data_IF_786884158900
#
_entry.id   IF_786884158900
#
_cell.length_a   1.000
_cell.length_b   1.000
_cell.length_c   1.000
_cell.angle_alpha   90.00
_cell.angle_beta   90.00
_cell.angle_gamma   90.00
#
_symmetry.space_group_name_H-M   'P 1'
#
loop_
_entity.id
_entity.type
_entity.pdbx_description
1 polymer ?
#
# COMPACT_ATOMS: atom_id res chain seq x y z
N UNK A 1 10.31 -2.92 15.14
CA UNK A 1 10.29 -4.55 15.87
C UNK A 1 10.12 -4.30 17.63
N UNK A 2 11.22 -3.73 18.24
CA UNK A 2 11.90 -3.61 19.53
C UNK A 2 10.52 -2.96 20.60
N UNK A 3 9.01 -2.62 19.77
CA UNK A 3 8.02 -1.85 20.51
C UNK A 3 7.17 -2.56 20.03
N UNK A 4 6.88 -3.58 19.09
CA UNK A 4 5.73 -3.92 18.73
C UNK A 4 5.92 -5.93 19.14
N UNK A 5 4.48 -6.09 19.93
CA UNK A 5 4.80 -7.62 20.09
C UNK A 5 4.11 -8.47 18.92
N UNK A 6 5.19 -9.10 18.61
CA UNK A 6 5.26 -9.83 17.39
C UNK A 6 4.24 -10.40 16.69
N UNK A 7 3.82 -11.16 18.19
CA UNK A 7 2.98 -12.01 17.74
C UNK A 7 1.52 -11.31 17.36
N UNK A 8 0.89 -10.58 18.12
CA UNK A 8 -0.41 -9.58 18.61
C UNK A 8 -0.65 -8.47 17.60
N UNK A 9 -0.11 -7.74 17.41
CA UNK A 9 0.68 -6.27 16.60
C UNK A 9 0.64 -6.86 15.07
N UNK A 10 -0.23 -5.57 14.72
CA UNK A 10 -0.22 -5.81 12.93
C UNK A 10 0.84 -4.88 12.24
N UNK A 11 1.51 -5.09 11.79
CA UNK A 11 2.08 -4.05 10.95
C UNK A 11 1.83 -3.52 9.59
N UNK A 12 1.11 -2.24 9.54
CA UNK A 12 0.29 -1.39 8.20
C UNK A 12 2.29 -0.92 7.70
N UNK A 13 2.01 -1.19 6.55
CA UNK A 13 3.13 -0.43 5.79
C UNK A 13 2.48 -0.13 4.18
N UNK A 14 2.70 1.16 4.54
CA UNK A 14 2.35 1.36 2.62
C UNK A 14 3.99 1.60 2.13
N UNK A 15 4.17 1.65 0.91
CA UNK A 15 5.24 2.19 0.07
C UNK A 15 4.67 2.29 -1.38
N UNK A 16 5.04 4.39 -1.73
CA UNK A 16 4.45 5.13 -2.64
C UNK A 16 5.76 5.51 -3.23
N UNK A 17 6.20 4.89 -4.45
CA UNK A 17 7.12 5.18 -5.59
C UNK A 17 7.39 4.90 -6.76
N UNK A 18 8.22 5.36 -7.77
CA UNK A 18 7.88 4.72 -9.13
C UNK A 18 8.80 3.12 -8.86
N UNK A 19 8.12 2.29 -9.74
CA UNK A 19 8.81 1.36 -10.50
C UNK A 19 9.99 1.23 -11.35
N UNK A 20 11.36 0.71 -10.74
CA UNK A 20 12.35 0.64 -11.62
C UNK A 20 12.43 -0.90 -13.24
N UNK A 21 12.98 0.46 -14.05
CA UNK A 21 13.20 -0.19 -15.40
C UNK A 21 14.77 0.17 -15.50
N UNK A 22 15.65 -1.10 -16.46
CA UNK A 22 16.67 -0.71 -16.33
C UNK A 22 16.70 0.41 -18.30
N UNK A 23 18.33 0.56 -18.09
CA UNK A 23 18.86 1.59 -19.70
C UNK A 23 18.22 0.41 -20.51
N UNK A 24 17.41 -0.89 -20.61
CA UNK A 24 17.15 -1.41 -21.68
C UNK A 24 15.61 -1.32 -21.72
N UNK A 25 15.09 -0.74 -20.39
CA UNK A 25 14.04 -1.34 -20.16
C UNK A 25 13.18 -2.11 -20.09
N UNK A 26 13.96 -3.02 -19.52
CA UNK A 26 13.52 -4.45 -18.87
C UNK A 26 13.14 -4.10 -17.03
N UNK A 27 11.98 -4.51 -16.89
CA UNK A 27 11.59 -4.54 -15.67
C UNK A 27 12.23 -5.14 -14.42
N UNK A 28 12.97 -4.03 -13.06
CA UNK A 28 13.67 -4.45 -12.53
C UNK A 28 12.70 -5.49 -11.00
N UNK A 29 11.63 -5.08 -10.64
CA UNK A 29 10.53 -5.32 -10.22
C UNK A 29 10.85 -4.54 -8.51
N UNK A 30 11.77 -3.26 -8.63
CA UNK A 30 12.32 -2.83 -7.60
C UNK A 30 11.66 -1.47 -7.60
N UNK A 31 11.47 -0.80 -6.19
CA UNK A 31 11.32 0.42 -5.72
C UNK A 31 11.92 1.39 -5.81
N UNK A 32 12.03 2.68 -6.83
CA UNK A 32 12.92 3.58 -7.11
C UNK A 32 13.54 4.83 -5.46
N UNK A 33 14.57 4.70 -4.88
CA UNK A 33 14.46 5.85 -4.13
C UNK A 33 15.34 6.37 -4.72
N UNK A 34 14.92 7.95 -4.68
CA UNK A 34 15.50 8.95 -5.46
C UNK A 34 15.29 10.27 -4.08
N UNK A 35 16.19 10.27 -4.02
CA UNK A 35 16.18 11.53 -2.52
C UNK A 35 17.91 12.31 -2.51
N UNK A 36 18.46 13.18 -3.42
CA UNK A 36 19.32 13.47 -3.39
C UNK A 36 19.79 14.40 -2.30
N UNK A 37 20.32 14.93 -1.52
CA UNK A 37 21.50 14.67 -1.98
C UNK A 37 22.41 13.33 -1.70
N UNK A 38 21.51 12.19 -1.08
CA UNK A 38 21.59 11.10 -0.21
C UNK A 38 21.61 10.46 -1.66
N UNK A 39 22.58 8.95 -1.44
CA UNK A 39 22.53 7.80 -2.71
C UNK A 39 22.35 6.97 -1.96
N UNK A 40 20.67 6.58 -2.54
CA UNK A 40 20.09 5.19 -1.85
C UNK A 40 19.52 4.32 -2.54
N UNK A 41 20.04 3.07 -2.68
CA UNK A 41 19.43 1.95 -3.03
C UNK A 41 18.14 1.74 -3.26
N UNK A 42 17.82 0.70 -4.49
CA UNK A 42 16.46 0.87 -4.31
C UNK A 42 15.42 -0.54 -3.74
N UNK A 43 14.41 -0.70 -3.59
CA UNK A 43 13.60 -1.27 -2.48
C UNK A 43 13.74 -2.51 -3.21
N UNK A 44 14.51 -3.96 -3.18
CA UNK A 44 14.06 -5.01 -4.23
C UNK A 44 12.97 -5.53 -3.40
N UNK A 45 12.36 -6.65 -3.76
CA UNK A 45 11.00 -7.48 -2.80
C UNK A 45 12.48 -8.59 -2.40
N UNK A 46 13.04 -8.72 -2.74
CA UNK A 46 14.09 -9.70 -1.61
C UNK A 46 14.57 -9.11 0.05
N UNK A 47 15.58 -7.94 -0.35
CA UNK A 47 15.76 -7.06 0.76
C UNK A 47 14.26 -6.59 2.18
N UNK A 48 13.56 -6.13 1.39
CA UNK A 48 12.34 -6.05 1.83
C UNK A 48 11.27 -7.33 2.56
N UNK A 49 11.82 -8.11 2.54
CA UNK A 49 11.44 -9.46 2.80
C UNK A 49 12.71 -9.88 3.65
N UNK A 50 13.44 -9.91 3.49
CA UNK A 50 14.47 -10.14 4.84
C UNK A 50 14.51 -8.94 5.65
N UNK A 51 14.07 -8.01 5.40
CA UNK A 51 13.90 -7.00 6.55
C UNK A 51 12.83 -7.17 7.34
N UNK A 52 11.94 -7.48 6.67
CA UNK A 52 10.59 -7.56 7.86
C UNK A 52 10.41 -9.00 8.34
N UNK A 53 11.16 -9.92 7.59
CA UNK A 53 11.31 -11.16 8.34
C UNK A 53 12.35 -11.03 9.35
N UNK A 54 13.02 -10.09 9.57
CA UNK A 54 13.94 -9.98 10.75
C UNK A 54 13.53 -9.11 11.84
N UNK A 55 12.26 -8.12 10.99
CA UNK A 55 11.46 -7.77 12.43
C UNK A 55 10.84 -8.15 13.54
N UNK A 56 10.50 -9.73 12.94
CA UNK A 56 9.81 -10.66 13.87
C UNK A 56 8.66 -10.41 13.66
N UNK A 57 7.78 -9.38 13.12
CA UNK A 57 6.15 -9.31 13.43
C UNK A 57 5.62 -10.03 12.47
N UNK A 58 4.96 -10.92 12.67
CA UNK A 58 4.13 -12.04 11.53
C UNK A 58 2.96 -11.31 10.85
N UNK A 59 2.22 -10.85 11.79
CA UNK A 59 0.64 -10.13 10.80
C UNK A 59 1.05 -8.61 9.99
N UNK A 60 1.02 -8.39 8.86
CA UNK A 60 1.45 -8.04 8.10
C UNK A 60 0.58 -7.35 7.11
N UNK A 61 -0.20 -6.14 6.76
CA UNK A 61 -1.08 -5.40 5.82
C UNK A 61 0.07 -4.26 5.16
N UNK A 62 0.47 -4.97 3.58
CA UNK A 62 1.54 -4.24 2.90
C UNK A 62 0.64 -3.55 1.82
N UNK A 63 0.81 -2.59 1.60
CA UNK A 63 -0.05 -1.87 0.22
C UNK A 63 1.27 -0.74 -0.49
N UNK A 64 1.07 -1.45 -1.77
CA UNK A 64 2.76 -0.83 -2.70
C UNK A 64 1.55 -0.35 -3.74
N UNK A 65 1.94 0.94 -3.93
CA UNK A 65 1.34 2.05 -5.05
C UNK A 65 2.80 2.31 -6.09
N UNK A 66 3.32 1.09 -6.87
CA UNK A 66 4.18 2.06 -8.12
C UNK A 66 4.09 0.88 -8.80
N UNK A 67 4.11 1.45 -10.13
CA UNK A 67 4.74 0.70 -11.45
C UNK A 67 5.08 -0.85 -11.24
N UNK A 68 4.71 -1.49 -11.83
CA UNK A 68 5.34 -3.49 -11.22
C UNK A 68 4.91 -4.03 -9.93
N UNK A 69 4.09 -3.07 -9.40
CA UNK A 69 4.23 -3.32 -7.77
C UNK A 69 4.14 -4.83 -7.68
N UNK A 70 3.59 -5.62 -8.57
CA UNK A 70 2.98 -7.08 -7.95
C UNK A 70 3.49 -7.81 -8.35
N UNK A 71 5.49 -7.54 -8.47
CA UNK A 71 6.40 -8.27 -8.52
C UNK A 71 6.92 -8.31 -6.93
N UNK A 72 6.07 -7.60 -6.05
CA UNK A 72 6.77 -8.15 -4.54
C UNK A 72 5.90 -9.29 -4.43
N UNK A 73 4.61 -9.55 -4.56
CA UNK A 73 3.52 -10.43 -4.67
C UNK A 73 4.23 -11.58 -3.84
N UNK A 74 4.72 -12.15 -4.81
CA UNK A 74 4.93 -13.38 -4.70
C UNK A 74 6.88 -13.56 -3.82
N UNK A 75 7.19 -12.84 -3.68
CA UNK A 75 8.59 -12.43 -2.32
C UNK A 75 7.74 -12.71 -1.06
N UNK A 76 6.98 -11.56 -0.87
CA UNK A 76 6.24 -11.32 0.19
C UNK A 76 5.22 -11.79 0.99
N UNK A 77 4.50 -12.80 0.23
CA UNK A 77 3.65 -13.82 0.23
C UNK A 77 3.77 -14.39 1.73
N UNK A 78 3.10 -14.78 2.64
CA UNK A 78 3.31 -15.78 3.83
C UNK A 78 1.87 -16.31 4.14
N UNK A 79 1.68 -17.13 5.34
CA UNK A 79 0.04 -17.08 5.61
C UNK A 79 -0.58 -15.76 6.59
N UNK A 80 0.31 -15.18 7.01
CA UNK A 80 -0.38 -13.99 7.67
C UNK A 80 -0.05 -12.79 7.37
N UNK A 81 -0.18 -12.66 6.20
CA UNK A 81 0.35 -11.34 5.14
C UNK A 81 -0.96 -10.95 4.50
N UNK A 82 -1.31 -9.63 4.18
CA UNK A 82 -2.28 -9.42 3.30
C UNK A 82 -1.44 -8.28 2.41
N UNK A 83 -1.09 -8.56 1.26
CA UNK A 83 -0.52 -7.78 0.10
C UNK A 83 -1.61 -6.92 -0.84
N UNK A 84 -1.74 -5.59 -1.45
CA UNK A 84 -2.44 -5.45 -2.09
C UNK A 84 -1.48 -4.46 -2.83
N UNK A 85 -1.43 -4.33 -4.11
CA UNK A 85 -0.68 -3.59 -5.22
C UNK A 85 -1.33 -2.93 -6.62
N UNK A 86 -0.81 -1.94 -6.95
CA UNK A 86 -1.35 -0.76 -7.56
C UNK A 86 -1.42 -1.38 -9.02
N UNK A 87 -0.68 -2.29 -9.51
CA UNK A 87 -0.36 -2.75 -11.00
C UNK A 87 -0.05 -4.41 -10.48
N UNK A 88 0.09 -5.00 -11.57
CA UNK A 88 0.28 -6.57 -12.36
C UNK A 88 1.99 -6.25 -12.14
N UNK A 89 3.08 -7.43 -11.74
CA UNK A 89 4.08 -7.13 -11.76
C UNK A 89 5.09 -6.92 -13.57
N UNK A 90 3.90 -7.11 -14.59
CA UNK A 90 4.52 -6.53 -15.90
C UNK A 90 3.60 -4.95 -16.32
N UNK A 91 2.99 -4.57 -15.41
CA UNK A 91 2.60 -3.65 -15.68
C UNK A 91 2.74 -1.85 -15.19
N UNK A 92 2.46 -0.75 -16.00
CA UNK A 92 2.85 0.37 -15.14
C UNK A 92 1.58 0.84 -14.44
N UNK A 93 1.59 1.56 -13.54
CA UNK A 93 0.77 2.55 -12.96
C UNK A 93 0.64 3.61 -13.14
N UNK A 94 -0.57 4.56 -12.87
CA UNK A 94 -1.34 6.25 -13.15
C UNK A 94 -1.48 6.78 -12.30
N UNK A 95 -1.17 8.22 -12.97
CA UNK A 95 -1.17 9.21 -11.82
C UNK A 95 -0.83 9.81 -11.27
N UNK A 96 0.71 9.72 -11.22
CA UNK A 96 1.64 10.06 -10.43
C UNK A 96 2.21 11.37 -11.59
N UNK A 97 2.04 12.21 -10.68
CA UNK A 97 2.11 13.83 -11.58
C UNK A 97 2.81 14.74 -10.48
N UNK A 98 3.48 15.34 -10.97
CA UNK A 98 4.63 16.19 -10.00
C UNK A 98 2.97 17.11 -8.74
N UNK A 99 1.93 17.35 -9.72
CA UNK A 99 0.90 17.98 -8.87
C UNK A 99 -0.17 17.58 -8.09
N UNK A 100 0.01 16.08 -8.21
CA UNK A 100 -0.71 14.99 -7.70
C UNK A 100 -0.40 14.54 -5.78
N UNK A 101 -1.28 14.36 -5.28
CA UNK A 101 -1.36 14.17 -3.81
C UNK A 101 -0.94 12.60 -4.02
N UNK A 102 -1.54 12.09 -4.78
CA UNK A 102 -1.98 10.74 -4.50
C UNK A 102 -1.99 10.21 -6.26
N UNK A 103 -1.77 9.08 -6.41
CA UNK A 103 -1.59 7.84 -7.48
C UNK A 103 -2.89 8.13 -8.05
N UNK A 104 -3.60 7.21 -8.53
CA UNK A 104 -4.94 7.24 -9.47
C UNK A 104 -5.42 5.82 -7.76
N UNK A 105 -4.57 5.11 -8.18
CA UNK A 105 -4.72 3.71 -6.94
C UNK A 105 -4.87 4.08 -5.77
N UNK A 106 -3.54 5.12 -5.30
CA UNK A 106 -3.57 5.55 -3.82
C UNK A 106 -4.83 6.84 -3.47
N UNK A 107 -5.48 6.96 -4.94
CA UNK A 107 -6.45 8.08 -4.03
C UNK A 107 -7.70 6.91 -4.30
N UNK A 108 -8.03 6.45 -4.92
CA UNK A 108 -8.85 5.34 -4.79
C UNK A 108 -9.43 4.28 -3.91
N UNK A 109 -8.10 3.79 -3.41
CA UNK A 109 -7.89 2.75 -2.17
C UNK A 109 -8.36 3.17 -1.01
N UNK A 110 -7.18 4.25 -1.25
CA UNK A 110 -7.49 4.98 0.70
C UNK A 110 -8.56 6.14 0.88
N UNK A 111 -8.21 6.91 -0.14
CA UNK A 111 -9.24 8.72 -0.02
C UNK A 111 -10.49 8.41 -0.29
N UNK A 112 -10.92 7.30 -1.40
CA UNK A 112 -12.20 7.07 -1.54
C UNK A 112 -13.10 5.82 -1.28
N UNK A 113 -11.58 4.23 -1.16
CA UNK A 113 -12.46 3.39 -0.35
C UNK A 113 -12.12 3.30 0.91
N UNK A 114 -11.08 2.98 1.65
CA UNK A 114 -11.10 2.88 2.74
C UNK A 114 -11.72 4.25 3.98
N UNK A 115 -11.65 5.53 3.31
CA UNK A 115 -11.84 6.60 4.57
C UNK A 115 -13.73 6.73 3.68
N UNK A 116 -14.24 6.27 2.43
CA UNK A 116 -15.45 6.09 2.02
C UNK A 116 -16.29 5.03 2.39
N UNK A 117 -16.47 4.78 3.55
CA UNK A 117 -17.37 3.48 3.95
C UNK A 117 -17.28 2.30 3.21
N UNK A 118 -16.99 2.37 3.03
CA UNK A 118 -16.23 0.48 2.27
C UNK A 118 -15.30 -0.27 3.59
N UNK A 119 -14.92 -0.09 4.43
CA UNK A 119 -14.82 -0.53 5.43
C UNK A 119 -14.51 -1.71 5.76
N UNK A 120 -13.31 -2.21 4.45
CA UNK A 120 -12.82 -3.21 4.38
C UNK A 120 -11.57 -3.56 3.32
N UNK A 121 -10.69 -3.94 3.38
CA UNK A 121 -9.67 -4.20 2.45
C UNK A 121 -10.35 -4.58 1.29
N UNK A 122 -11.29 -5.78 1.41
CA UNK A 122 -11.85 -6.35 -0.08
C UNK A 122 -12.20 -5.55 -0.64
N UNK A 123 -13.52 -4.44 -0.17
CA UNK A 123 -14.14 -3.53 -0.42
C UNK A 123 -13.68 -2.68 -1.34
N UNK A 124 -12.40 -2.03 -0.75
CA UNK A 124 -11.94 -0.50 -0.47
C UNK A 124 -10.78 -1.60 -1.98
N UNK A 125 -10.62 -2.54 -1.98
CA UNK A 125 -9.62 -3.04 -3.39
C UNK A 125 -9.96 -3.23 -4.37
N UNK A 126 -11.55 -3.97 -4.24
CA UNK A 126 -12.42 -4.35 -5.43
C UNK A 126 -13.09 -2.64 -6.00
N UNK A 127 -13.46 -1.50 -5.85
CA UNK A 127 -13.44 -0.42 -5.03
C UNK A 127 -13.00 0.49 -6.53
N UNK A 128 -11.19 0.15 -5.14
CA UNK A 128 -10.10 0.83 -6.14
C UNK A 128 -9.79 0.64 -7.41
N UNK A 129 -9.75 -0.95 -7.49
CA UNK A 129 -9.39 -1.58 -9.10
C UNK A 129 -10.30 -1.59 -10.08
N UNK A 130 -11.78 -1.23 -9.79
CA UNK A 130 -12.70 -0.30 -10.84
C UNK A 130 -12.71 0.41 -11.08
N UNK A 131 -12.31 2.24 -9.97
CA UNK A 131 -11.67 3.31 -10.41
C UNK A 131 -10.83 2.84 -10.88
N UNK A 132 -9.64 2.68 -11.16
CA UNK A 132 -8.65 2.72 -11.85
C UNK A 132 -8.85 2.38 -13.09
N UNK A 133 -9.55 1.09 -13.31
CA UNK A 133 -9.98 0.79 -14.52
C UNK A 133 -10.69 1.90 -15.49
N UNK A 134 -11.67 2.12 -15.00
CA UNK A 134 -12.58 3.41 -15.61
C UNK A 134 -11.44 4.37 -16.33
N UNK A 135 -10.95 5.50 -15.20
CA UNK A 135 -9.93 6.06 -15.39
C UNK A 135 -8.52 5.62 -16.35
N UNK A 136 -8.31 4.26 -16.31
CA UNK A 136 -7.36 4.01 -17.40
C UNK A 136 -7.86 4.14 -19.03
N UNK A 137 -9.41 3.82 -19.09
CA UNK A 137 -10.08 3.50 -20.47
C UNK A 137 -10.66 4.65 -20.37
N UNK A 138 -10.71 5.77 -19.74
CA UNK A 138 -10.42 7.46 -19.79
C UNK A 138 -9.84 8.00 -20.72
N UNK A 139 -8.42 7.49 -20.31
CA UNK A 139 -7.20 7.96 -20.53
C UNK A 139 -6.31 7.60 -21.78
N UNK A 140 -7.24 6.50 -22.25
CA UNK A 140 -6.46 5.74 -23.08
C UNK A 140 -5.28 4.78 -22.79
N UNK A 141 -4.56 4.80 -21.24
CA UNK A 141 -3.91 3.61 -21.25
C UNK A 141 -4.22 2.01 -20.79
N UNK A 142 -3.11 1.40 -21.12
CA UNK A 142 -3.16 0.42 -20.75
C UNK A 142 -3.23 -0.51 -19.54
N UNK A 143 -4.08 -0.96 -18.88
CA UNK A 143 -4.76 -1.62 -17.92
C UNK A 143 -3.55 -1.42 -16.93
N UNK A 144 -3.39 -1.44 -16.07
CA UNK A 144 -2.79 -1.52 -14.60
C UNK A 144 -2.67 -2.57 -13.82
N UNK A 145 -3.47 -3.43 -13.82
CA UNK A 145 -4.52 -4.65 -13.09
C UNK A 145 -3.95 -4.20 -11.72
N UNK A 146 -4.45 -3.36 -10.59
CA UNK A 146 -4.36 -4.14 -9.49
C UNK A 146 -4.56 -5.53 -8.92
N UNK A 147 -3.31 -5.47 -7.93
CA UNK A 147 -3.91 -7.21 -7.63
C UNK A 147 -3.69 -7.02 -6.04
N UNK A 148 -4.20 -7.91 -5.40
CA UNK A 148 -4.18 -8.70 -3.80
C UNK A 148 -4.10 -9.94 -3.56
N UNK A 149 -3.38 -10.23 -2.58
CA UNK A 149 -2.85 -11.61 -1.92
C UNK A 149 -3.21 -11.45 -0.31
N UNK A 150 -4.09 -12.52 0.04
CA UNK A 150 -4.30 -12.47 1.06
C UNK A 150 -3.69 -14.34 1.42
N UNK A 151 -3.17 -14.25 2.52
CA UNK A 151 -2.76 -15.12 3.55
C UNK A 151 -3.45 -16.44 3.89
N UNK A 152 -3.37 -17.34 4.20
CA UNK A 152 -4.34 -18.45 4.72
C UNK A 152 -4.71 -17.91 6.22
N UNK A 153 -4.08 -17.87 6.78
CA UNK A 153 -3.90 -17.54 8.14
C UNK A 153 -4.72 -15.76 8.04
N UNK A 154 -4.04 -14.81 7.47
CA UNK A 154 -4.33 -13.71 7.41
C UNK A 154 -6.10 -13.70 6.79
N UNK A 155 -6.65 -14.28 6.13
CA UNK A 155 -8.14 -14.46 5.55
C UNK A 155 -8.88 -14.79 7.10
N UNK A 156 -8.80 -15.20 7.98
CA UNK A 156 -9.27 -15.98 9.16
C UNK A 156 -9.66 -14.53 10.21
N UNK A 157 -8.18 -14.06 10.18
CA UNK A 157 -8.07 -12.79 11.10
C UNK A 157 -8.51 -11.47 10.73
N UNK A 158 -8.61 -11.58 9.31
CA UNK A 158 -8.77 -10.12 8.89
C UNK A 158 -10.21 -9.23 9.18
N UNK A 159 -11.46 -10.16 9.48
CA UNK A 159 -12.44 -9.07 9.95
C UNK A 159 -12.12 -8.91 11.47
N UNK A 160 -11.89 -9.57 12.26
CA UNK A 160 -11.21 -9.08 13.64
C UNK A 160 -10.61 -8.03 13.59
N UNK A 161 -9.23 -7.76 12.51
CA UNK A 161 -8.70 -6.81 11.94
C UNK A 161 -8.74 -5.68 12.25
N UNK A 162 -9.96 -6.11 10.46
CA UNK A 162 -10.61 -4.61 10.23
C UNK A 162 -11.52 -3.61 10.95
N UNK A 163 -12.43 -5.13 12.50
CA UNK A 163 -13.24 -4.41 12.91
C UNK A 163 -12.18 -3.11 14.10
N UNK A 164 -11.26 -3.80 14.39
CA UNK A 164 -10.42 -2.80 15.29
C UNK A 164 -9.67 -1.69 14.52
N UNK A 165 -10.10 -1.74 13.38
CA UNK A 165 -9.25 -0.82 12.44
C UNK A 165 -10.40 0.47 12.33
N UNK A 166 -11.31 0.45 12.18
CA UNK A 166 -12.57 0.80 11.45
C UNK A 166 -13.58 1.51 12.36
N UNK A 167 -13.85 0.69 13.51
CA UNK A 167 -14.94 1.02 14.25
C UNK A 167 -14.68 2.26 14.80
N UNK A 168 -15.19 3.15 14.07
CA UNK A 168 -15.38 4.45 14.77
C UNK A 168 -15.61 4.96 16.21
N UNK A 169 -16.26 4.25 16.79
CA UNK A 169 -16.54 4.05 18.35
C UNK A 169 -15.34 4.77 19.23
N UNK A 170 -14.34 4.67 18.72
CA UNK A 170 -13.33 5.61 19.50
C UNK A 170 -12.54 6.48 18.32
N UNK A 171 -13.34 7.77 18.02
CA UNK A 171 -12.58 8.84 17.62
C UNK A 171 -11.94 9.41 18.68
N UNK A 172 -10.45 9.34 18.84
CA UNK A 172 -9.80 10.25 19.81
C UNK A 172 -10.43 11.79 19.46
N UNK A 173 -10.95 12.49 20.76
CA UNK A 173 -11.84 13.56 21.11
C UNK A 173 -10.25 14.11 21.23
N UNK A 174 -9.65 15.27 19.86
CA UNK A 174 -8.95 16.58 19.61
C UNK A 174 -8.75 17.27 20.72
N UNK A 175 -7.95 17.53 21.50
CA UNK A 175 -8.35 18.77 22.68
C UNK A 175 -8.50 19.65 21.47
N UNK A 176 -9.02 20.62 22.03
CA UNK A 176 -10.19 22.08 21.60
C UNK A 176 -8.82 22.63 21.28
N UNK A 177 -8.24 23.69 20.31
CA UNK A 177 -7.15 24.21 20.17
C UNK A 177 -7.32 25.68 21.01
N UNK A 178 -6.43 25.77 22.12
CA UNK A 178 -6.75 27.17 22.45
C UNK A 178 -6.35 28.06 21.75
N UNK A 179 -7.00 28.72 21.02
CA UNK A 179 -6.77 30.11 20.91
C UNK A 179 -5.63 30.76 21.64
N UNK A 180 -4.62 31.38 21.09
CA UNK A 180 -4.02 32.30 21.72
C UNK A 180 -4.80 33.27 21.64
N UNK A 181 -5.65 34.24 23.17
CA UNK A 181 -6.28 35.44 22.84
C UNK A 181 -4.86 36.88 22.34
N UNK A 182 -5.05 37.31 21.21
CA UNK A 182 -4.40 38.49 21.60
C UNK A 182 -4.98 39.22 21.47
N UNK A 183 -4.20 40.55 22.29
CA UNK A 183 -4.97 41.54 22.66
C UNK A 183 -5.24 42.71 21.73
#
# INVERSE_FOLDING_TARGET
GKKMNADEDVLFLMLSSHGAVDESGQILGDLVLDNPPLDLDDIDPVWLKETLDASGIRWRVIVISSCYSGAFIERLASPTTLIITASAADRASFGCSYNADLSYFGRAFFAEGLRGNKNTFDNAYDYAKNRVSELEALMGFVPSQPQMYVGSLMKTALPELEQALFDNSQEPTMPADNKPNTP
#
